data_IF_247097985870
#
_entry.id   IF_247097985870
#
_cell.length_a   1.000
_cell.length_b   1.000
_cell.length_c   1.000
_cell.angle_alpha   90.00
_cell.angle_beta   90.00
_cell.angle_gamma   90.00
#
_symmetry.space_group_name_H-M   'P 1'
#
loop_
_entity.id
_entity.type
_entity.pdbx_description
1 polymer ?
#
# COMPACT_ATOMS: atom_id res chain seq x y z
N UNK A 1 -19.42 6.12 15.73
CA UNK A 1 -18.18 5.56 16.48
C UNK A 1 -17.46 4.74 15.22
N UNK A 2 -15.60 4.55 15.63
CA UNK A 2 -15.05 3.93 15.01
C UNK A 2 -15.75 2.71 15.23
N UNK A 3 -15.53 1.67 13.99
CA UNK A 3 -15.91 -0.18 13.97
C UNK A 3 -14.67 -0.83 14.09
N UNK A 4 -14.05 -1.33 14.69
CA UNK A 4 -12.89 -2.25 14.68
C UNK A 4 -13.53 -3.21 13.54
N UNK A 5 -12.76 -3.99 12.95
CA UNK A 5 -12.95 -5.31 12.29
C UNK A 5 -11.48 -5.74 11.65
N UNK A 6 -11.91 -7.29 12.34
CA UNK A 6 -10.35 -7.80 12.10
C UNK A 6 -10.47 -9.06 10.83
N UNK A 7 -9.64 -8.86 10.34
CA UNK A 7 -9.25 -9.74 9.26
C UNK A 7 -7.91 -10.25 9.07
N UNK A 8 -7.69 -11.96 9.20
CA UNK A 8 -6.62 -12.52 8.54
C UNK A 8 -6.53 -13.24 7.43
N UNK A 9 -5.48 -12.71 6.89
CA UNK A 9 -5.38 -12.56 5.35
C UNK A 9 -4.12 -13.87 5.27
N UNK A 10 -4.07 -14.37 3.99
CA UNK A 10 -3.32 -15.02 3.31
C UNK A 10 -2.91 -14.66 2.04
N UNK A 11 -1.32 -14.43 1.78
CA UNK A 11 -1.07 -14.19 0.77
C UNK A 11 -0.05 -15.16 -0.21
N UNK A 12 -0.33 -15.35 -1.33
CA UNK A 12 0.59 -16.53 -2.33
C UNK A 12 0.98 -15.81 -3.22
N UNK A 13 2.03 -15.29 -3.18
CA UNK A 13 2.31 -14.42 -4.62
C UNK A 13 2.75 -16.09 -5.93
N UNK A 14 1.97 -15.42 -7.17
CA UNK A 14 2.03 -15.80 -8.28
C UNK A 14 3.52 -15.38 -9.20
N UNK A 15 3.52 -13.92 -9.65
CA UNK A 15 3.80 -13.29 -10.14
C UNK A 15 4.88 -12.01 -9.09
N UNK A 16 5.10 -11.08 -9.86
CA UNK A 16 6.21 -9.90 -8.89
C UNK A 16 4.22 -9.04 -9.54
N UNK A 17 3.64 -9.09 -9.61
CA UNK A 17 2.36 -8.14 -10.02
C UNK A 17 0.88 -9.26 -9.82
N UNK A 18 1.10 -10.57 -9.53
CA UNK A 18 0.14 -11.23 -9.51
C UNK A 18 0.03 -11.89 -7.92
N UNK A 19 -1.16 -11.58 -7.15
CA UNK A 19 -1.11 -12.46 -5.68
C UNK A 19 -2.52 -13.02 -5.92
N UNK A 20 -2.65 -14.55 -5.17
CA UNK A 20 -3.43 -14.84 -4.47
C UNK A 20 -3.90 -14.63 -3.02
N UNK A 21 -4.95 -13.48 -3.02
CA UNK A 21 -5.18 -13.21 -1.39
C UNK A 21 -6.57 -14.06 -0.52
N UNK A 22 -6.43 -14.93 0.25
CA UNK A 22 -7.34 -15.54 1.39
C UNK A 22 -7.28 -14.51 2.43
N UNK A 23 -8.43 -13.99 2.39
CA UNK A 23 -8.82 -13.30 3.39
C UNK A 23 -10.33 -13.57 4.24
N UNK A 24 -10.00 -13.78 5.16
CA UNK A 24 -11.45 -13.92 6.33
C UNK A 24 -11.79 -12.89 7.62
N UNK A 25 -12.71 -12.68 7.70
CA UNK A 25 -12.88 -11.87 8.93
C UNK A 25 -12.48 -12.71 10.13
N UNK A 26 -12.14 -12.44 11.39
CA UNK A 26 -11.56 -13.47 12.00
C UNK A 26 -12.49 -12.00 13.87
N UNK A 27 -13.04 -12.53 14.57
CA UNK A 27 -13.11 -11.97 16.05
C UNK A 27 -11.48 -11.91 16.92
N UNK A 28 -11.90 -10.79 17.74
CA UNK A 28 -10.24 -9.94 18.61
C UNK A 28 -10.32 -11.12 19.26
N UNK A 29 -10.41 -12.22 19.72
CA UNK A 29 -9.88 -12.97 20.08
C UNK A 29 -8.69 -13.82 19.77
N UNK A 30 -9.51 -14.42 18.70
CA UNK A 30 -8.30 -14.85 17.43
C UNK A 30 -7.16 -14.01 16.55
N UNK A 31 -7.80 -12.62 16.78
CA UNK A 31 -6.79 -11.13 16.18
C UNK A 31 -5.75 -11.32 17.56
N UNK A 32 -6.26 -11.37 18.78
CA UNK A 32 -5.26 -11.28 19.41
C UNK A 32 -3.99 -12.56 20.02
N UNK A 33 -4.33 -13.79 19.42
CA UNK A 33 -3.93 -15.11 19.47
C UNK A 33 -2.87 -15.44 18.44
N UNK A 34 -3.26 -14.50 17.33
CA UNK A 34 -2.71 -14.36 16.05
C UNK A 34 -1.31 -13.72 16.62
N UNK A 35 -1.78 -12.20 17.15
CA UNK A 35 -0.56 -11.15 17.26
C UNK A 35 0.37 -11.54 18.32
N UNK A 36 0.09 -11.96 19.38
CA UNK A 36 1.10 -12.90 20.21
C UNK A 36 1.74 -14.09 19.95
N UNK A 37 1.27 -14.70 18.39
CA UNK A 37 2.25 -15.60 17.45
C UNK A 37 3.25 -14.64 16.40
N UNK A 38 3.07 -13.25 16.79
CA UNK A 38 4.03 -12.32 15.96
C UNK A 38 5.76 -12.77 15.85
N UNK A 39 6.75 -12.63 14.56
CA UNK A 39 7.55 -12.37 14.75
C UNK A 39 8.21 -11.16 15.72
N UNK A 40 8.80 -11.23 16.93
CA UNK A 40 9.23 -9.94 17.87
C UNK A 40 10.30 -9.42 17.44
N UNK A 41 11.22 -9.87 16.08
CA UNK A 41 11.56 -9.03 14.91
C UNK A 41 10.80 -7.80 13.84
N UNK A 42 9.70 -8.08 14.08
CA UNK A 42 9.27 -7.24 13.23
C UNK A 42 8.44 -6.54 13.64
N UNK A 43 7.61 -5.08 13.52
CA UNK A 43 6.74 -4.56 14.10
C UNK A 43 5.63 -4.10 13.33
N UNK A 44 4.77 -3.90 13.95
CA UNK A 44 2.92 -3.84 13.52
C UNK A 44 2.97 -2.67 12.70
N UNK A 45 2.67 -2.69 11.31
CA UNK A 45 2.54 -1.63 10.15
C UNK A 45 0.85 -0.98 10.51
N UNK A 46 1.10 0.60 10.79
CA UNK A 46 -0.14 1.61 10.67
C UNK A 46 -0.14 2.01 9.80
N UNK A 47 -1.30 2.02 8.83
CA UNK A 47 -1.20 3.41 7.63
C UNK A 47 -2.40 3.90 7.65
N UNK A 48 -2.81 4.54 7.26
CA UNK A 48 -4.15 5.07 6.77
C UNK A 48 -4.25 5.02 5.22
N UNK A 49 -5.16 4.03 4.92
CA UNK A 49 -5.41 3.87 3.31
C UNK A 49 -6.69 5.17 2.74
N UNK A 50 -6.39 5.71 1.69
CA UNK A 50 -7.30 6.56 0.67
C UNK A 50 -7.99 5.89 0.00
N UNK A 51 -9.50 5.57 -0.30
CA UNK A 51 -10.00 4.66 -1.77
C UNK A 51 -9.94 5.90 -2.86
N UNK A 52 -9.66 6.16 -4.07
CA UNK A 52 -10.35 7.07 -4.89
C UNK A 52 -10.78 6.22 -5.91
N UNK A 53 -12.13 6.16 -6.33
CA UNK A 53 -12.39 5.71 -7.37
C UNK A 53 -12.53 6.95 -8.13
N UNK A 54 -11.64 6.41 -9.26
CA UNK A 54 -11.36 7.25 -10.86
C UNK A 54 -11.20 6.09 -12.17
N UNK A 55 -12.45 6.93 -13.34
CA UNK A 55 -11.51 6.73 -14.43
C UNK A 55 -12.39 5.16 -14.67
N UNK A 56 -13.03 4.32 -13.72
CA UNK A 56 -13.62 3.12 -13.56
C UNK A 56 -13.02 1.95 -12.95
N UNK A 57 -11.58 2.77 -12.29
CA UNK A 57 -10.67 2.16 -11.14
C UNK A 57 -10.70 2.70 -9.96
N UNK A 58 -10.44 2.00 -8.92
CA UNK A 58 -9.77 2.12 -7.83
C UNK A 58 -8.53 2.19 -6.78
N UNK A 59 -7.96 3.93 -7.06
CA UNK A 59 -7.16 3.87 -6.66
C UNK A 59 -6.75 3.95 -4.89
N UNK A 60 -5.82 2.69 -4.41
CA UNK A 60 -5.96 2.87 -2.89
C UNK A 60 -4.43 3.25 -2.41
N UNK A 61 -4.73 4.72 -1.99
CA UNK A 61 -3.21 5.21 -1.88
C UNK A 61 -2.80 5.36 0.02
N UNK A 62 -1.87 4.66 0.54
CA UNK A 62 -1.40 4.18 1.44
C UNK A 62 -0.49 5.11 2.14
N UNK A 63 -0.56 5.83 3.03
CA UNK A 63 -0.01 6.92 3.96
C UNK A 63 0.50 6.04 5.35
N UNK A 64 2.23 5.96 5.24
CA UNK A 64 2.47 5.61 6.60
C UNK A 64 2.98 6.55 7.05
N UNK A 65 2.77 6.42 8.74
CA UNK A 65 3.88 7.48 9.52
C UNK A 65 5.18 7.66 9.90
N UNK A 66 5.93 6.70 8.99
CA UNK A 66 7.32 6.78 8.90
C UNK A 66 8.09 7.91 7.43
N UNK A 67 6.83 7.87 6.97
CA UNK A 67 7.24 8.63 5.80
C UNK A 67 6.11 9.94 5.64
N UNK A 68 7.10 11.06 5.19
CA UNK A 68 6.15 12.57 4.99
C UNK A 68 5.98 12.85 3.76
N UNK A 69 6.49 11.97 2.89
CA UNK A 69 6.51 13.04 1.64
C UNK A 69 5.96 11.52 0.77
N UNK A 70 5.94 10.57 0.92
CA UNK A 70 6.03 9.38 0.08
C UNK A 70 4.54 8.88 0.64
N UNK A 71 3.90 8.33 -0.39
CA UNK A 71 2.76 7.00 -0.09
C UNK A 71 2.99 6.03 -1.12
N UNK A 72 2.50 4.81 -1.19
CA UNK A 72 2.36 4.07 -2.07
C UNK A 72 0.92 4.04 -2.47
N UNK A 73 0.73 3.92 -3.40
CA UNK A 73 -0.64 3.66 -4.50
C UNK A 73 -0.92 2.83 -4.90
N UNK A 74 -1.56 1.66 -5.05
CA UNK A 74 -2.16 0.70 -5.21
C UNK A 74 -3.36 1.21 -6.58
N UNK A 75 -3.45 0.07 -7.65
CA UNK A 75 -4.08 0.10 -8.10
C UNK A 75 -4.42 -1.72 -8.95
N UNK A 76 -5.81 -1.89 -9.14
CA UNK A 76 -6.06 -2.77 -9.52
C UNK A 76 -6.89 -2.62 -10.78
N UNK A 77 -5.94 -3.75 -11.88
CA UNK A 77 -6.11 -3.64 -13.65
C UNK A 77 -6.79 -4.79 -14.06
N UNK A 78 -7.87 -5.03 -14.63
CA UNK A 78 -8.33 -6.50 -15.42
C UNK A 78 -7.48 -7.05 -15.92
N UNK A 79 -6.37 -6.51 -16.72
CA UNK A 79 -5.08 -6.85 -17.33
C UNK A 79 -3.72 -6.09 -16.84
N UNK A 80 -2.74 -7.28 -16.99
CA UNK A 80 -1.53 -6.34 -16.78
C UNK A 80 -0.73 -5.22 -17.67
N UNK A 81 -1.58 -5.39 -18.86
CA UNK A 81 -1.04 -4.56 -20.12
C UNK A 81 -2.35 -3.25 -19.83
N UNK A 82 -2.92 -3.42 -18.97
CA UNK A 82 -4.16 -1.90 -18.91
C UNK A 82 -3.26 -0.55 -18.51
N UNK A 83 -3.46 0.55 -19.53
CA UNK A 83 -2.92 1.60 -19.08
C UNK A 83 -4.03 2.54 -18.20
N UNK A 84 -3.50 3.38 -17.37
CA UNK A 84 -4.29 3.96 -16.66
C UNK A 84 -3.85 5.16 -16.63
N UNK A 85 -4.52 6.37 -15.70
CA UNK A 85 -3.83 8.02 -15.61
C UNK A 85 -4.16 7.65 -14.30
N UNK A 86 -2.88 8.25 -13.56
CA UNK A 86 -2.99 8.64 -11.89
C UNK A 86 -4.40 9.96 -12.03
N UNK A 87 -4.56 9.58 -10.93
CA UNK A 87 -5.39 10.89 -9.90
C UNK A 87 -5.09 11.98 -9.65
N UNK A 88 -5.84 13.29 -10.00
CA UNK A 88 -5.58 14.26 -10.46
C UNK A 88 -5.02 14.46 -8.37
N UNK A 89 -3.74 15.57 -9.00
CA UNK A 89 -3.01 15.80 -7.55
C UNK A 89 -1.93 14.99 -6.72
N UNK A 90 -1.89 13.86 -7.74
CA UNK A 90 -0.97 12.42 -7.34
C UNK A 90 -0.03 12.68 -8.16
N UNK A 91 1.14 12.48 -8.05
CA UNK A 91 2.37 12.31 -8.49
C UNK A 91 2.87 11.47 -8.63
N UNK A 92 2.82 9.98 -9.75
CA UNK A 92 3.61 9.16 -9.65
C UNK A 92 5.31 9.32 -10.30
N UNK A 93 6.21 8.67 -8.86
CA UNK A 93 7.65 8.82 -9.02
C UNK A 93 7.57 7.35 -9.64
N UNK A 94 7.62 6.56 -9.23
CA UNK A 94 7.99 5.32 -10.02
C UNK A 94 6.99 4.11 -9.77
N UNK A 95 7.33 3.23 -10.43
CA UNK A 95 6.61 1.51 -10.62
C UNK A 95 7.32 0.68 -9.56
N UNK A 96 6.49 0.64 -8.52
CA UNK A 96 7.14 -0.47 -7.74
C UNK A 96 7.51 -1.81 -7.02
N UNK A 97 5.96 -2.56 -8.19
CA UNK A 97 5.46 -4.14 -8.07
C UNK A 97 6.21 -4.66 -7.45
N UNK A 98 7.43 -4.89 -8.35
CA UNK A 98 8.63 -5.66 -8.24
C UNK A 98 9.75 -5.21 -6.64
N UNK A 99 9.58 -4.15 -6.94
CA UNK A 99 10.43 -4.20 -5.10
C UNK A 99 9.94 -4.34 -4.14
N UNK A 100 10.01 -5.64 -3.29
CA UNK A 100 9.90 -6.03 -2.28
C UNK A 100 10.36 -5.43 -0.94
N UNK A 101 11.12 -4.64 -1.11
CA UNK A 101 10.87 -3.82 0.41
C UNK A 101 10.04 -2.55 0.85
N UNK A 102 9.29 -2.79 0.05
CA UNK A 102 8.00 -1.77 0.32
C UNK A 102 6.80 -2.80 -0.33
N UNK A 103 6.55 -4.15 0.41
CA UNK A 103 5.21 -4.52 0.86
C UNK A 103 5.58 -4.57 2.53
N UNK A 104 4.12 -4.69 3.30
CA UNK A 104 4.22 -4.60 4.43
C UNK A 104 5.18 -5.36 5.42
N UNK A 105 4.84 -6.44 4.50
CA UNK A 105 6.03 -7.89 5.96
C UNK A 105 7.60 -7.30 5.26
N UNK A 106 8.12 -6.84 4.31
CA UNK A 106 9.10 -6.49 4.50
C UNK A 106 9.44 -5.18 5.80
N UNK A 107 8.47 -4.09 5.09
CA UNK A 107 8.33 -2.75 5.97
C UNK A 107 8.33 -3.02 7.07
N UNK A 108 7.89 -4.22 7.82
CA UNK A 108 7.42 -5.00 8.95
C UNK A 108 9.07 -4.97 10.08
N UNK A 109 9.81 -5.17 8.90
CA UNK A 109 11.52 -5.66 9.37
C UNK A 109 12.10 -4.87 8.86
N UNK A 110 11.95 -3.82 8.18
CA UNK A 110 12.87 -2.74 7.89
C UNK A 110 12.10 -1.80 6.90
N UNK A 111 12.59 -0.07 7.17
CA UNK A 111 11.95 1.04 6.38
C UNK A 111 12.71 1.49 6.00
N UNK A 112 12.94 1.81 4.25
CA UNK A 112 13.48 1.97 4.08
C UNK A 112 13.85 3.71 4.06
N UNK A 113 14.94 4.34 3.73
CA UNK A 113 14.86 5.84 4.64
C UNK A 113 14.56 6.41 3.29
N UNK A 114 13.04 7.48 3.76
CA UNK A 114 12.47 8.11 2.90
C UNK A 114 13.45 8.93 0.91
N UNK A 115 14.37 9.03 1.79
CA UNK A 115 15.53 10.23 1.26
C UNK A 115 16.11 9.29 -0.21
N UNK A 116 16.16 7.53 0.59
CA UNK A 116 16.62 6.80 -0.53
C UNK A 116 15.67 6.30 -1.50
N UNK A 117 14.90 6.65 -1.36
CA UNK A 117 13.52 6.33 -2.16
C UNK A 117 13.09 7.42 -3.16
N UNK A 118 13.95 8.80 -2.86
CA UNK A 118 13.13 10.00 -3.86
C UNK A 118 14.81 9.94 -4.26
N UNK A 119 15.67 9.84 -4.24
CA UNK A 119 16.93 9.98 -4.71
C UNK A 119 16.92 8.84 -6.18
N UNK A 120 16.35 7.35 -5.93
CA UNK A 120 16.10 6.65 -6.73
C UNK A 120 14.67 6.96 -7.74
N UNK A 121 13.93 7.55 -7.05
CA UNK A 121 12.91 7.67 -8.13
C UNK A 121 13.41 9.04 -8.93
N UNK A 122 14.39 9.71 -8.23
CA UNK A 122 14.86 11.04 -9.25
C UNK A 122 16.05 10.90 -10.31
N UNK A 123 16.86 9.44 -10.69
CA UNK A 123 17.61 8.83 -11.32
C UNK A 123 17.05 8.45 -12.07
N UNK A 124 15.64 7.80 -12.09
CA UNK A 124 14.73 7.69 -13.28
C UNK A 124 14.54 8.57 -13.85
N UNK A 125 14.70 10.30 -13.88
CA UNK A 125 14.54 11.07 -14.79
C UNK A 125 13.29 11.75 -14.67
N UNK A 126 12.10 11.68 -13.16
CA UNK A 126 11.46 11.85 -12.71
C UNK A 126 11.48 13.62 -11.57
N UNK A 127 11.11 14.67 -11.87
CA UNK A 127 10.91 15.30 -11.01
C UNK A 127 10.10 15.25 -10.03
N UNK A 128 10.30 15.66 -8.69
CA UNK A 128 9.32 16.12 -7.75
C UNK A 128 8.67 17.04 -7.15
N UNK A 129 7.67 17.47 -7.52
CA UNK A 129 6.71 18.91 -6.63
C UNK A 129 5.92 18.45 -5.50
N UNK A 130 5.26 18.55 -4.40
CA UNK A 130 4.61 18.61 -3.51
C UNK A 130 3.41 19.11 -3.70
N UNK A 131 1.99 18.59 -3.73
CA UNK A 131 0.55 19.36 -3.84
C UNK A 131 0.08 19.05 -2.37
N UNK A 132 -0.44 20.01 -2.09
CA UNK A 132 -1.28 20.26 -0.91
C UNK A 132 -2.59 20.16 -0.87
N UNK A 133 -2.69 19.49 0.75
CA UNK A 133 -4.12 19.48 0.81
C UNK A 133 -5.43 18.62 -0.10
N UNK A 134 -6.04 17.83 1.13
CA UNK A 134 -7.46 17.61 1.15
C UNK A 134 -8.00 16.26 0.94
N UNK A 135 -7.71 15.12 1.54
CA UNK A 135 -8.34 14.12 1.01
C UNK A 135 -9.15 13.38 2.06
N UNK A 136 -10.95 12.39 2.16
CA UNK A 136 -11.11 12.31 3.38
C UNK A 136 -11.27 10.62 2.89
N UNK A 137 -11.26 10.12 3.87
CA UNK A 137 -11.24 8.37 4.07
C UNK A 137 -12.71 7.69 3.43
N UNK A 138 -12.78 6.97 3.04
CA UNK A 138 -14.18 6.11 2.69
C UNK A 138 -13.50 4.23 3.09
N UNK A 139 -14.21 4.00 3.02
CA UNK A 139 -13.97 2.06 3.49
C UNK A 139 -14.53 1.11 2.21
N UNK A 140 -13.30 0.03 2.49
CA UNK A 140 -13.54 -1.19 1.36
C UNK A 140 -12.20 -1.42 0.76
N UNK A 141 -11.85 -3.03 0.76
CA UNK A 141 -11.51 -3.87 0.50
C UNK A 141 -11.17 -3.92 -1.62
N UNK A 142 -10.52 -5.24 -1.57
CA UNK A 142 -9.07 -5.04 -2.09
C UNK A 142 -8.51 -5.34 -3.49
N UNK A 143 -7.41 -5.15 -3.79
CA UNK A 143 -6.32 -5.67 -4.53
C UNK A 143 -5.91 -4.67 -5.87
N UNK A 144 -4.55 -5.38 -6.21
CA UNK A 144 -3.30 -5.03 -5.88
C UNK A 144 -2.54 -4.77 -7.50
N UNK A 145 -2.04 -3.94 -7.11
CA UNK A 145 -0.56 -3.53 -7.98
C UNK A 145 0.00 -1.94 -7.42
N UNK A 146 0.84 -1.81 -7.00
CA UNK A 146 2.18 -0.71 -6.20
C UNK A 146 2.58 -0.26 -6.92
N UNK A 147 2.55 1.46 -7.11
CA UNK A 147 3.33 2.58 -7.45
C UNK A 147 3.71 3.37 -6.05
N UNK A 148 4.66 4.09 -6.03
CA UNK A 148 5.05 5.10 -5.33
C UNK A 148 5.34 6.26 -6.10
#
# INVERSE_FOLDING_TARGET
GETEQFFHTEKQRLTDRTCVEREREIDAREYEALLAQRDPARVTIHKVRYCLPEGGLVFEIDVYPFWRRLAVMEVELQREDQSFTAPRGLRVLREVSGDRRLKNAALAGHVPPEEELLAEAAGNGITVEAAGNGITPLHGSPECGKII
#
